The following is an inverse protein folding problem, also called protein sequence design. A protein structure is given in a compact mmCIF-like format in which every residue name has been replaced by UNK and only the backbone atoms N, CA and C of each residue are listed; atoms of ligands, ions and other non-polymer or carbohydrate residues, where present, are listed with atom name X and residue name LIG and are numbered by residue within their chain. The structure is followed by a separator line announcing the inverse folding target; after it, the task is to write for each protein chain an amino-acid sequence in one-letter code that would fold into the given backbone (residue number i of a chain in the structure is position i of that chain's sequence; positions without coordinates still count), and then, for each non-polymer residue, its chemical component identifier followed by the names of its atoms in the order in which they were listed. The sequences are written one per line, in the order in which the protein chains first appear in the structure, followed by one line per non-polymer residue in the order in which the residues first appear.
data_IF_918349004702
#
_entry.id   IF_918349004702
#
_cell.length_a   1.000
_cell.length_b   1.000
_cell.length_c   1.000
_cell.angle_alpha   90.00
_cell.angle_beta   90.00
_cell.angle_gamma   90.00
#
_symmetry.space_group_name_H-M   'P 1'
#
loop_
_entity.id
_entity.type
_entity.pdbx_description
1 polymer ?
#
# COMPACT_ATOMS: atom_id res chain seq x y z
N UNK A 1 -6.02 -9.34 -14.17
CA UNK A 1 -6.45 -8.29 -13.52
C UNK A 1 -7.88 -9.05 -13.20
N UNK A 2 -7.84 -9.92 -12.04
CA UNK A 2 -9.49 -9.51 -11.61
C UNK A 2 -10.07 -8.19 -11.62
N UNK A 3 -11.45 -8.53 -11.99
CA UNK A 3 -12.10 -6.90 -12.16
C UNK A 3 -13.11 -7.03 -11.40
N UNK A 4 -12.30 -5.77 -10.26
CA UNK A 4 -13.11 -5.85 -8.60
C UNK A 4 -14.39 -5.40 -8.86
N UNK A 5 -15.43 -5.78 -8.12
CA UNK A 5 -16.76 -5.50 -8.33
C UNK A 5 -17.25 -4.90 -7.51
N UNK A 6 -17.82 -4.01 -7.84
CA UNK A 6 -18.68 -3.25 -6.32
C UNK A 6 -19.14 -3.69 -5.09
N UNK A 7 -19.22 -5.10 -5.01
CA UNK A 7 -19.61 -5.53 -4.27
C UNK A 7 -18.15 -6.17 -3.45
N UNK A 8 -17.45 -5.65 -4.37
CA UNK A 8 -16.12 -6.38 -3.67
C UNK A 8 -16.00 -5.32 -2.75
N UNK A 9 -16.03 -4.18 -3.49
CA UNK A 9 -14.99 -2.55 -2.73
C UNK A 9 -15.39 -2.50 -1.55
N UNK A 10 -17.07 -2.74 -1.52
CA UNK A 10 -18.09 -1.85 -0.39
C UNK A 10 -17.95 -3.49 1.35
N UNK A 11 -17.56 -4.60 0.25
CA UNK A 11 -17.25 -5.71 1.22
C UNK A 11 -15.73 -5.21 2.05
N UNK A 12 -14.87 -5.10 1.32
CA UNK A 12 -13.40 -5.15 1.37
C UNK A 12 -13.89 -3.61 2.88
N UNK A 13 -14.21 -2.85 2.20
CA UNK A 13 -14.29 -1.24 2.98
C UNK A 13 -14.66 -1.32 4.28
N UNK A 14 -16.15 -2.30 4.55
CA UNK A 14 -16.92 -2.93 5.83
C UNK A 14 -15.36 -3.53 6.77
N UNK A 15 -14.64 -4.45 5.60
CA UNK A 15 -14.07 -5.02 7.02
C UNK A 15 -12.97 -4.14 7.46
N UNK A 16 -12.42 -3.33 6.61
CA UNK A 16 -11.38 -2.04 7.45
C UNK A 16 -11.61 -1.75 8.45
N UNK A 17 -13.40 -1.55 8.33
CA UNK A 17 -13.68 -0.56 9.49
C UNK A 17 -14.44 -1.80 10.67
N UNK A 18 -14.14 -2.96 10.53
CA UNK A 18 -14.52 -3.92 11.18
C UNK A 18 -13.06 -4.40 12.24
N UNK A 19 -11.93 -4.24 11.79
CA UNK A 19 -10.88 -4.86 12.10
C UNK A 19 -10.18 -3.64 13.66
N UNK A 20 -11.02 -2.57 13.91
CA UNK A 20 -10.96 -1.51 14.61
C UNK A 20 -9.17 -0.78 14.78
N UNK A 21 -9.04 -0.31 14.11
CA UNK A 21 -8.26 1.05 14.03
C UNK A 21 -8.91 2.35 14.68
N UNK A 22 -8.94 2.37 15.27
CA UNK A 22 -9.34 3.98 15.99
C UNK A 22 -9.12 4.55 15.01
N UNK A 23 -10.61 5.25 14.74
CA UNK A 23 -10.31 6.41 13.46
C UNK A 23 -9.50 7.66 14.26
N UNK A 24 -8.18 7.70 13.91
CA UNK A 24 -7.77 8.76 14.32
C UNK A 24 -8.09 10.08 13.78
N UNK A 25 -9.01 10.92 14.96
CA UNK A 25 -9.73 12.08 14.43
C UNK A 25 -8.24 13.14 14.53
N UNK A 26 -7.70 13.45 13.41
CA UNK A 26 -6.48 14.45 13.31
C UNK A 26 -7.10 15.83 13.09
N UNK A 27 -6.60 16.90 14.00
CA UNK A 27 -7.52 18.01 13.65
C UNK A 27 -6.48 18.56 12.53
N UNK A 28 -6.64 19.07 10.85
CA UNK A 28 -5.79 19.27 10.43
C UNK A 28 -4.68 20.96 10.93
N UNK A 29 -5.59 21.27 11.66
CA UNK A 29 -5.01 22.81 12.04
C UNK A 29 -4.24 22.90 12.68
N UNK A 30 -4.27 21.46 14.21
CA UNK A 30 -3.34 21.33 15.08
C UNK A 30 -2.15 20.94 14.28
N UNK A 31 -2.16 19.87 13.38
CA UNK A 31 -1.08 18.96 12.44
C UNK A 31 -0.14 20.40 11.83
N UNK A 32 -0.87 21.23 11.13
CA UNK A 32 -0.38 22.17 10.35
C UNK A 32 0.42 22.70 11.48
N UNK A 33 0.11 23.32 12.42
CA UNK A 33 0.47 24.22 13.55
C UNK A 33 2.01 23.69 14.21
N UNK A 34 2.03 22.23 13.65
CA UNK A 34 3.07 21.73 14.37
C UNK A 34 4.24 21.63 14.17
N UNK A 35 4.17 20.89 12.08
CA UNK A 35 4.90 21.17 11.11
C UNK A 35 5.51 22.77 11.07
N UNK A 36 4.33 23.68 10.74
CA UNK A 36 4.79 24.83 11.01
C UNK A 36 5.87 25.43 12.04
N UNK A 37 5.29 25.14 13.34
CA UNK A 37 6.13 25.17 14.50
C UNK A 37 7.86 24.27 13.92
N UNK A 38 7.91 22.76 14.16
CA UNK A 38 8.83 22.27 13.79
C UNK A 38 9.98 22.96 12.88
N UNK A 39 9.24 23.24 11.30
CA UNK A 39 9.72 24.06 10.15
C UNK A 39 10.80 24.94 11.34
N UNK A 40 9.81 25.95 11.81
CA UNK A 40 10.44 27.55 12.52
C UNK A 40 11.41 26.58 13.38
N UNK A 41 11.72 26.09 14.16
CA UNK A 41 12.86 25.59 15.57
C UNK A 41 13.79 24.85 14.57
N UNK A 42 13.55 24.23 13.36
CA UNK A 42 15.01 23.62 12.31
C UNK A 42 15.34 25.14 11.91
N UNK A 43 14.42 25.69 11.60
CA UNK A 43 15.39 26.92 10.86
C UNK A 43 16.04 28.12 11.73
N UNK A 44 15.43 28.11 13.20
CA UNK A 44 15.89 28.70 14.12
C UNK A 44 17.17 28.22 15.13
N UNK A 45 17.84 27.03 14.85
CA UNK A 45 18.18 25.89 15.19
C UNK A 45 19.82 26.51 14.73
N UNK A 46 21.00 26.51 15.38
CA UNK A 46 22.03 26.61 15.10
C UNK A 46 22.89 24.70 14.22
N UNK A 47 24.25 25.36 13.33
CA UNK A 47 24.50 24.08 13.00
C UNK A 47 25.02 22.78 14.02
N UNK A 48 24.05 21.50 13.81
CA UNK A 48 25.40 20.61 14.77
C UNK A 48 26.25 20.81 15.74
N UNK A 49 27.49 21.11 15.25
CA UNK A 49 28.26 21.52 16.36
C UNK A 49 28.13 21.89 17.45
N UNK A 50 27.36 23.03 17.30
CA UNK A 50 26.58 23.98 18.38
C UNK A 50 25.34 24.25 18.46
N UNK A 51 24.47 22.85 18.57
CA UNK A 51 23.72 22.69 19.35
C UNK A 51 23.43 22.12 20.69
N UNK A 52 22.86 22.44 21.56
CA UNK A 52 22.40 22.66 23.34
C UNK A 52 22.22 20.95 23.57
N UNK A 53 23.19 19.97 24.44
CA UNK A 53 23.11 18.79 24.68
C UNK A 53 21.91 17.87 24.19
N UNK A 54 20.63 18.47 24.87
CA UNK A 54 19.54 17.99 25.03
C UNK A 54 18.80 17.93 23.16
N UNK A 55 19.36 18.74 22.34
CA UNK A 55 18.81 19.02 20.73
C UNK A 55 20.28 18.32 19.82
N UNK A 56 20.92 17.99 20.39
CA UNK A 56 22.40 17.02 19.80
C UNK A 56 22.39 15.88 19.76
N UNK A 57 21.32 15.57 20.19
CA UNK A 57 20.33 14.00 19.60
C UNK A 57 20.00 13.49 18.05
N UNK A 58 20.69 12.29 18.04
CA UNK A 58 19.77 11.68 16.98
C UNK A 58 18.51 11.96 16.93
N UNK A 59 17.77 11.29 18.04
CA UNK A 59 16.55 11.19 18.30
C UNK A 59 15.53 12.35 17.85
N UNK A 60 16.42 13.00 18.37
CA UNK A 60 16.06 14.53 18.58
C UNK A 60 15.65 14.97 16.87
N UNK A 61 16.70 14.86 16.39
CA UNK A 61 17.01 15.44 14.93
C UNK A 61 15.97 14.61 14.03
N UNK A 62 16.32 13.30 14.05
CA UNK A 62 15.44 12.70 13.21
C UNK A 62 13.65 12.80 13.86
N UNK A 63 13.66 12.75 14.47
CA UNK A 63 11.94 13.49 15.45
C UNK A 63 11.67 14.42 14.40
N UNK A 64 12.44 15.11 14.96
CA UNK A 64 12.15 16.85 14.07
C UNK A 64 11.93 16.78 12.87
N UNK A 65 13.09 16.34 11.90
CA UNK A 65 12.62 15.93 10.58
C UNK A 65 11.67 14.91 10.20
N UNK A 66 11.58 14.29 10.81
CA UNK A 66 10.18 13.40 10.26
C UNK A 66 8.89 14.54 10.31
N UNK A 67 8.75 15.20 11.88
CA UNK A 67 7.53 16.12 11.30
C UNK A 67 7.28 17.27 10.38
N UNK A 68 8.74 17.59 10.16
CA UNK A 68 9.22 18.82 8.88
C UNK A 68 8.28 18.02 7.46
N UNK A 69 8.77 16.35 7.18
CA UNK A 69 8.29 15.58 6.41
C UNK A 69 6.96 15.15 6.31
N UNK A 70 6.41 14.97 7.21
CA UNK A 70 5.30 14.27 7.41
C UNK A 70 3.79 14.95 6.57
N UNK A 71 3.97 13.85 6.01
CA UNK A 71 2.54 13.43 4.55
C UNK A 71 1.81 12.55 5.17
N UNK A 72 0.00 13.80 5.35
CA UNK A 72 -0.84 12.65 5.95
C UNK A 72 -1.55 11.01 5.34
N UNK A 73 -1.20 10.29 6.31
CA UNK A 73 -2.04 8.83 5.86
C UNK A 73 -3.59 9.50 6.01
N UNK A 74 -4.05 9.95 4.79
CA UNK A 74 -5.56 9.74 4.47
C UNK A 74 -6.46 10.22 5.75
N UNK A 75 -6.32 11.30 6.32
CA UNK A 75 -7.17 11.45 7.57
C UNK A 75 -8.95 12.17 6.97
N UNK A 76 -9.82 11.73 7.54
CA UNK A 76 -10.81 12.79 7.11
C UNK A 76 -10.90 14.06 7.18
N UNK A 77 -11.87 14.76 6.44
CA UNK A 77 -11.87 15.96 6.73
C UNK A 77 -12.84 16.41 7.99
N UNK A 78 -12.34 17.25 8.67
CA UNK A 78 -12.85 18.02 10.15
C UNK A 78 -13.87 18.87 10.42
N UNK A 79 -14.79 18.12 9.36
CA UNK A 79 -16.38 19.26 9.88
C UNK A 79 -16.34 18.45 11.39
N UNK A 80 -16.82 19.61 11.92
CA UNK A 80 -17.38 19.56 13.37
C UNK A 80 -18.67 18.90 13.63
N UNK A 81 -19.26 18.59 12.70
CA UNK A 81 -20.52 17.68 12.88
C UNK A 81 -20.41 16.47 11.86
N UNK A 82 -20.59 15.28 12.71
CA UNK A 82 -20.98 13.89 11.85
C UNK A 82 -20.09 13.33 12.63
N UNK A 83 -20.41 11.61 12.28
CA UNK A 83 -19.87 10.80 12.80
C UNK A 83 -18.45 10.59 12.32
N UNK A 84 -17.29 10.39 12.75
CA UNK A 84 -16.04 10.11 12.41
C UNK A 84 -15.88 9.34 11.74
N UNK A 85 -16.54 7.71 12.08
CA UNK A 85 -16.41 6.73 11.13
C UNK A 85 -17.31 6.31 10.19
N UNK A 86 -18.61 7.16 9.88
CA UNK A 86 -18.65 7.47 8.33
C UNK A 86 -18.21 7.93 7.69
N UNK A 87 -17.04 8.95 7.83
CA UNK A 87 -16.33 9.89 7.46
C UNK A 87 -15.20 9.16 6.58
N UNK A 88 -15.04 8.59 7.73
CA UNK A 88 -13.57 7.27 7.25
C UNK A 88 -14.35 6.42 6.32
N UNK A 89 -15.22 6.07 6.15
CA UNK A 89 -15.91 4.76 5.42
C UNK A 89 -16.04 5.63 4.21
N UNK A 90 -17.13 7.01 3.68
CA UNK A 90 -17.07 7.23 2.38
C UNK A 90 -15.61 8.01 2.24
N UNK A 91 -14.73 8.13 2.63
CA UNK A 91 -13.40 8.28 2.07
C UNK A 91 -12.73 6.86 1.17
N UNK A 92 -12.49 5.93 2.60
CA UNK A 92 -12.09 4.52 2.03
C UNK A 92 -12.65 4.23 0.98
N UNK A 93 -14.25 4.06 0.79
CA UNK A 93 -15.07 4.00 -0.42
C UNK A 93 -14.65 5.01 -1.83
N UNK A 94 -14.63 5.67 -1.65
CA UNK A 94 -13.89 6.98 -2.85
C UNK A 94 -12.74 6.39 -3.51
N UNK A 95 -11.79 5.80 -2.03
CA UNK A 95 -10.10 5.45 -2.65
C UNK A 95 -10.22 4.71 -3.57
N UNK A 96 -10.93 3.31 -3.14
CA UNK A 96 -11.11 2.04 -3.36
C UNK A 96 -11.93 2.00 -4.87
N UNK A 97 -12.44 3.15 -4.85
CA UNK A 97 -13.28 3.84 -6.31
C UNK A 97 -12.41 4.54 -7.39
N UNK A 98 -11.46 5.29 -6.82
CA UNK A 98 -10.58 6.10 -7.54
C UNK A 98 -9.64 4.71 -7.43
N UNK A 99 -9.02 3.82 -7.06
CA UNK A 99 -8.06 2.75 -7.43
C UNK A 99 -8.85 1.84 -8.58
N UNK A 100 -9.77 1.76 -8.71
CA UNK A 100 -10.65 0.64 -9.56
C UNK A 100 -10.87 1.49 -10.66
N UNK A 101 -11.67 3.05 -10.54
CA UNK A 101 -12.54 3.36 -11.84
C UNK A 101 -11.93 5.01 -12.34
N UNK A 102 -12.17 5.56 -12.87
CA UNK A 102 -11.68 6.44 -13.25
C UNK A 102 -12.35 7.87 -12.34
N UNK A 103 -13.55 7.39 -12.41
CA UNK A 103 -14.93 8.57 -11.54
C UNK A 103 -14.61 7.66 -10.43
N UNK A 104 -15.25 8.93 -9.43
CA UNK A 104 -15.68 8.16 -8.17
C UNK A 104 -17.36 8.95 -8.28
N UNK A 105 -18.34 7.66 -8.31
CA UNK A 105 -19.26 8.25 -8.50
C UNK A 105 -20.18 8.18 -7.13
N UNK A 106 -19.92 10.04 -6.37
CA UNK A 106 -20.56 10.31 -5.17
C UNK A 106 -21.96 9.65 -4.89
N UNK A 107 -22.77 9.66 -5.89
CA UNK A 107 -24.54 9.20 -5.19
C UNK A 107 -24.28 7.34 -4.97
N UNK A 108 -23.50 7.03 -5.92
CA UNK A 108 -23.44 5.33 -5.66
C UNK A 108 -22.60 5.62 -4.53
N UNK A 109 -21.59 6.11 -3.82
CA UNK A 109 -20.70 5.85 -2.52
C UNK A 109 -21.81 6.23 -1.70
N UNK A 110 -23.20 7.38 -1.47
CA UNK A 110 -23.92 7.67 -0.86
C UNK A 110 -24.93 6.69 -0.37
N UNK A 111 -25.40 5.56 -1.83
CA UNK A 111 -26.06 4.29 -1.51
C UNK A 111 -25.96 3.26 -0.85
N UNK A 112 -24.36 3.27 -0.69
CA UNK A 112 -23.51 2.06 -0.10
C UNK A 112 -23.24 2.30 1.43
N UNK A 113 -23.30 3.96 1.39
CA UNK A 113 -23.16 4.23 3.22
C UNK A 113 -24.38 4.38 3.80
N UNK A 114 -25.35 4.70 3.07
CA UNK A 114 -26.81 4.73 3.94
C UNK A 114 -27.57 2.98 3.93
N UNK A 115 -26.83 1.75 3.29
CA UNK A 115 -26.62 0.52 4.12
C UNK A 115 -26.52 0.50 5.69
N UNK A 116 -24.91 1.07 6.21
CA UNK A 116 -24.40 1.07 7.01
C UNK A 116 -25.63 2.32 8.17
N UNK A 117 -25.36 3.14 7.35
CA UNK A 117 -26.33 4.68 8.13
C UNK A 117 -27.50 5.03 7.42
N UNK A 118 -28.60 4.46 7.43
CA UNK A 118 -30.00 4.87 6.67
C UNK A 118 -30.04 6.03 7.02
N UNK A 119 -30.05 6.73 8.26
CA UNK A 119 -30.22 8.09 8.67
C UNK A 119 -29.48 9.50 7.62
N UNK A 120 -28.46 9.01 7.14
CA UNK A 120 -27.52 9.65 6.44
C UNK A 120 -27.96 10.16 5.22
N UNK A 121 -27.90 11.81 5.11
CA UNK A 121 -28.07 12.55 4.14
C UNK A 121 -27.16 12.49 2.70
N UNK A 122 -27.55 12.59 1.84
CA UNK A 122 -26.75 13.25 0.30
C UNK A 122 -25.84 14.10 0.30
N UNK A 123 -26.87 15.18 1.07
CA UNK A 123 -25.93 16.80 1.06
C UNK A 123 -24.25 16.00 2.35
N UNK A 124 -24.77 14.85 3.30
CA UNK A 124 -23.95 15.26 4.63
C UNK A 124 -22.67 14.68 3.47
N UNK A 125 -22.92 13.18 3.01
CA UNK A 125 -21.95 12.82 1.99
C UNK A 125 -20.96 13.60 1.09
N UNK A 126 -21.70 14.33 0.39
CA UNK A 126 -21.24 15.60 -0.75
C UNK A 126 -20.41 16.29 0.02
N UNK A 127 -20.58 16.66 1.02
CA UNK A 127 -19.31 17.81 1.97
C UNK A 127 -18.44 16.80 2.80
N UNK A 128 -18.44 15.67 2.24
CA UNK A 128 -17.33 15.28 2.91
C UNK A 128 -16.44 14.78 1.66
N UNK A 129 -17.22 13.88 0.06
CA UNK A 129 -16.53 14.54 -0.63
C UNK A 129 -16.46 15.67 -1.76
N UNK A 130 -15.92 16.49 -1.07
CA UNK A 130 -15.87 17.89 -2.23
C UNK A 130 -15.17 17.50 -3.32
N UNK A 131 -15.24 18.63 -4.61
CA UNK A 131 -14.65 18.69 -5.63
C UNK A 131 -13.04 18.73 -5.51
N UNK A 132 -12.44 19.58 -4.05
CA UNK A 132 -11.18 19.37 -4.04
C UNK A 132 -10.35 18.08 -3.54
N UNK A 133 -11.29 17.54 -2.42
CA UNK A 133 -11.09 16.00 -1.89
C UNK A 133 -11.47 15.76 -3.07
N UNK A 134 -12.28 14.89 -3.67
CA UNK A 134 -12.34 14.08 -4.96
C UNK A 134 -11.00 13.91 -6.01
N UNK A 135 -10.79 15.54 -6.06
CA UNK A 135 -10.01 15.76 -7.43
C UNK A 135 -8.48 15.07 -6.45
N UNK A 136 -8.08 15.72 -5.06
CA UNK A 136 -7.02 14.50 -4.61
C UNK A 136 -6.59 13.40 -4.92
N UNK A 137 -7.93 12.45 -4.06
CA UNK A 137 -8.17 11.25 -3.99
C UNK A 137 -7.67 10.59 -5.63
N UNK A 138 -7.92 11.11 -6.64
CA UNK A 138 -7.72 10.84 -7.78
C UNK A 138 -6.69 11.00 -8.26
N UNK A 139 -5.88 12.24 -8.00
CA UNK A 139 -4.46 12.25 -8.42
C UNK A 139 -3.36 11.45 -7.84
N UNK A 140 -3.81 11.05 -6.26
CA UNK A 140 -3.47 9.88 -5.55
C UNK A 140 -3.23 8.53 -6.23
N UNK A 141 -4.12 8.37 -6.56
CA UNK A 141 -4.66 7.32 -7.35
C UNK A 141 -3.93 6.84 -8.72
N UNK A 142 -3.37 7.99 -9.22
CA UNK A 142 -3.42 7.97 -10.72
C UNK A 142 -1.31 8.02 -10.21
N UNK A 143 -1.02 8.69 -9.36
CA UNK A 143 0.12 8.55 -9.11
C UNK A 143 0.46 7.12 -8.67
N UNK A 144 -0.10 6.49 -7.96
CA UNK A 144 -0.14 5.28 -7.59
C UNK A 144 0.23 4.59 -8.89
N UNK A 145 -0.49 4.31 -9.72
CA UNK A 145 -1.07 3.68 -11.18
C UNK A 145 0.50 4.20 -11.45
N UNK A 146 0.77 4.79 -11.54
CA UNK A 146 2.44 5.62 -12.48
C UNK A 146 3.27 5.23 -11.56
N UNK A 147 3.51 5.00 -10.17
CA UNK A 147 4.95 3.92 -9.48
C UNK A 147 4.36 2.62 -10.04
N UNK A 148 3.57 2.02 -9.74
CA UNK A 148 3.11 0.90 -10.58
C UNK A 148 3.71 0.54 -11.83
N UNK A 149 3.32 1.20 -12.48
CA UNK A 149 3.52 1.65 -14.19
C UNK A 149 5.06 1.33 -14.30
N UNK A 150 5.71 2.64 -13.58
CA UNK A 150 6.90 2.26 -13.20
C UNK A 150 8.11 1.19 -13.10
N UNK A 151 7.34 0.39 -12.13
CA UNK A 151 7.88 -0.47 -11.22
C UNK A 151 7.89 -1.80 -12.57
N UNK A 152 7.00 -1.95 -12.95
CA UNK A 152 6.78 -3.29 -13.74
C UNK A 152 7.71 -2.72 -15.25
N UNK A 153 7.80 -1.46 -15.71
CA UNK A 153 8.89 -0.97 -16.56
C UNK A 153 10.29 -1.01 -16.27
N UNK A 154 10.64 -1.06 -14.83
CA UNK A 154 11.93 -1.34 -14.31
C UNK A 154 11.99 -2.67 -14.22
N UNK A 155 11.36 -3.70 -13.92
CA UNK A 155 11.26 -4.85 -13.76
C UNK A 155 11.27 -5.35 -15.50
N UNK A 156 11.08 -5.25 -15.83
CA UNK A 156 11.25 -5.84 -17.79
C UNK A 156 12.82 -5.14 -18.19
N UNK A 157 12.74 -3.64 -17.92
CA UNK A 157 14.11 -3.01 -18.38
C UNK A 157 15.33 -4.15 -17.29
N UNK A 158 15.39 -4.29 -16.16
CA UNK A 158 15.91 -5.12 -15.64
C UNK A 158 15.97 -6.56 -15.83
N UNK A 159 14.91 -7.40 -16.88
CA UNK A 159 14.80 -8.69 -17.21
C UNK A 159 15.54 -8.39 -18.50
N UNK A 160 15.87 -7.29 -19.42
CA UNK A 160 16.05 -7.34 -20.83
C UNK A 160 17.60 -7.26 -20.41
N UNK A 161 17.93 -6.41 -19.53
CA UNK A 161 19.27 -6.47 -19.58
C UNK A 161 19.93 -7.52 -18.71
N UNK A 162 19.21 -8.45 -18.03
CA UNK A 162 19.86 -9.56 -17.94
C UNK A 162 19.87 -10.67 -19.06
N UNK A 163 19.24 -10.32 -20.11
CA UNK A 163 18.81 -11.31 -21.22
C UNK A 163 19.63 -10.58 -22.42
N UNK A 164 20.06 -9.26 -22.30
CA UNK A 164 21.64 -8.64 -23.02
C UNK A 164 23.00 -9.22 -22.17
N UNK A 165 22.64 -9.43 -21.34
CA UNK A 165 24.29 -10.15 -21.06
C UNK A 165 24.53 -12.09 -21.34
N UNK A 166 23.26 -12.16 -22.17
CA UNK A 166 23.26 -13.75 -22.56
C UNK A 166 24.68 -14.47 -23.41
N UNK A 167 25.66 -13.23 -23.37
CA UNK A 167 27.00 -13.48 -23.93
C UNK A 167 27.56 -14.07 -22.75
N UNK A 168 27.88 -14.11 -21.63
CA UNK A 168 28.18 -14.13 -20.61
C UNK A 168 27.03 -14.90 -18.95
N UNK A 169 26.58 -15.94 -19.92
CA UNK A 169 25.55 -16.43 -18.87
C UNK A 169 26.20 -18.17 -18.92
N UNK A 170 26.48 -18.97 -18.06
CA UNK A 170 26.19 -20.38 -18.04
C UNK A 170 25.26 -20.89 -18.42
N UNK A 171 25.39 -22.28 -19.01
CA UNK A 171 24.39 -22.96 -19.80
C UNK A 171 23.53 -23.67 -18.79
N UNK A 172 23.73 -23.36 -17.51
CA UNK A 172 22.25 -23.84 -16.55
C UNK A 172 22.07 -21.85 -16.46
N UNK A 173 22.60 -21.06 -16.11
CA UNK A 173 21.71 -20.06 -15.87
C UNK A 173 20.62 -19.68 -17.21
N UNK A 174 21.03 -20.15 -18.23
CA UNK A 174 20.39 -19.60 -19.45
C UNK A 174 19.03 -20.71 -19.27
N UNK A 175 19.23 -21.94 -18.71
CA UNK A 175 17.69 -22.81 -18.70
C UNK A 175 16.87 -22.07 -17.85
N UNK A 176 17.35 -21.67 -16.47
CA UNK A 176 16.43 -20.85 -15.39
C UNK A 176 15.81 -19.92 -16.49
N UNK A 177 16.88 -18.81 -16.48
CA UNK A 177 16.02 -17.50 -17.12
C UNK A 177 15.17 -18.09 -18.21
N UNK A 178 15.06 -19.16 -19.08
CA UNK A 178 14.05 -19.05 -20.25
C UNK A 178 13.09 -20.07 -19.44
N UNK A 179 13.08 -20.82 -18.22
CA UNK A 179 11.93 -21.32 -17.45
C UNK A 179 11.27 -19.96 -16.39
N UNK A 180 11.89 -19.00 -16.13
CA UNK A 180 11.46 -18.06 -15.68
C UNK A 180 10.81 -17.01 -16.52
N UNK A 181 10.73 -16.62 -17.92
CA UNK A 181 9.96 -16.09 -18.99
C UNK A 181 8.81 -16.97 -18.99
N UNK A 182 9.09 -18.43 -19.01
CA UNK A 182 8.14 -18.61 -19.31
C UNK A 182 6.77 -18.66 -18.24
N UNK A 183 7.34 -18.55 -17.20
CA UNK A 183 6.26 -18.29 -15.44
C UNK A 183 6.10 -17.26 -16.05
N UNK A 184 6.54 -15.91 -16.19
CA UNK A 184 6.31 -14.85 -15.97
C UNK A 184 5.01 -14.31 -17.25
N UNK A 185 4.95 -15.03 -18.49
CA UNK A 185 3.81 -15.11 -19.71
C UNK A 185 2.73 -15.91 -18.79
N UNK A 186 2.78 -16.85 -18.66
CA UNK A 186 1.83 -17.45 -17.86
C UNK A 186 1.12 -16.47 -16.92
N UNK A 187 1.54 -15.72 -15.95
CA UNK A 187 1.29 -14.82 -14.99
C UNK A 187 0.62 -13.83 -16.02
N UNK A 188 1.08 -13.12 -16.71
CA UNK A 188 0.65 -12.04 -17.53
C UNK A 188 -1.16 -13.02 -18.12
N UNK A 189 -0.83 -14.05 -18.76
CA UNK A 189 -1.81 -14.73 -19.26
C UNK A 189 -3.38 -14.57 -18.37
N UNK A 190 -2.64 -14.23 -17.18
CA UNK A 190 -3.53 -14.58 -15.67
C UNK A 190 -3.64 -16.02 -15.38
N UNK A 191 -2.99 -16.95 -15.41
CA UNK A 191 -3.06 -18.33 -15.25
C UNK A 191 -1.97 -18.14 -13.85
N UNK A 192 -2.00 -19.73 -13.00
CA UNK A 192 -1.30 -19.66 -11.63
C UNK A 192 0.61 -19.28 -12.10
N UNK A 193 1.13 -18.83 -11.61
CA UNK A 193 2.36 -18.76 -11.54
C UNK A 193 2.94 -20.39 -11.64
N UNK A 194 2.48 -21.03 -10.96
CA UNK A 194 3.38 -22.61 -10.55
C UNK A 194 2.15 -23.42 -11.41
N UNK A 195 2.84 -24.09 -11.89
CA UNK A 195 1.75 -25.27 -12.47
C UNK A 195 1.49 -26.50 -11.68
N UNK A 196 1.81 -26.76 -10.81
CA UNK A 196 1.15 -27.04 -9.01
C UNK A 196 1.47 -25.83 -7.71
N UNK A 197 0.97 -26.66 -7.00
CA UNK A 197 0.96 -26.84 -5.84
C UNK A 197 2.27 -27.20 -5.18
N UNK A 198 2.63 -28.24 -5.57
CA UNK A 198 3.90 -28.65 -5.39
C UNK A 198 5.17 -28.06 -6.07
N UNK A 199 4.98 -27.27 -6.91
CA UNK A 199 5.86 -26.62 -7.59
C UNK A 199 6.31 -25.46 -6.73
N UNK A 200 5.32 -24.67 -6.59
CA UNK A 200 5.23 -23.52 -5.28
C UNK A 200 5.36 -23.76 -3.97
N UNK A 201 5.80 -25.16 -3.64
CA UNK A 201 5.69 -25.15 -2.02
C UNK A 201 7.28 -25.44 -2.39
N UNK A 202 7.74 -26.49 -3.20
CA UNK A 202 9.77 -25.79 -3.63
C UNK A 202 10.21 -24.79 -3.83
N UNK A 203 9.72 -23.78 -4.52
CA UNK A 203 9.92 -22.43 -4.49
C UNK A 203 10.18 -21.80 -3.58
N UNK A 204 9.10 -22.27 -2.27
CA UNK A 204 8.98 -21.45 -1.26
C UNK A 204 9.77 -22.00 -0.41
N UNK A 205 10.44 -23.34 -0.12
CA UNK A 205 11.41 -24.16 0.28
C UNK A 205 12.60 -23.55 0.20
N UNK A 206 13.29 -23.14 -1.45
CA UNK A 206 14.69 -22.34 -1.87
C UNK A 206 14.48 -21.07 -1.67
N UNK A 207 12.96 -20.35 -1.46
CA UNK A 207 13.46 -19.33 -0.54
C UNK A 207 13.89 -18.78 0.79
N UNK A 208 13.10 -20.20 2.06
CA UNK A 208 13.34 -20.14 2.85
C UNK A 208 14.45 -20.28 3.30
N UNK A 209 14.89 -20.97 2.59
CA UNK A 209 16.70 -21.46 2.75
C UNK A 209 17.32 -20.39 2.87
N UNK A 210 16.92 -19.15 1.90
CA UNK A 210 17.35 -17.81 1.69
C UNK A 210 17.78 -16.82 3.10
N UNK A 211 16.98 -17.40 4.10
CA UNK A 211 16.51 -16.40 5.21
C UNK A 211 17.69 -16.58 6.61
N UNK A 212 17.82 -15.11 6.00
CA UNK A 212 19.39 -14.43 7.31
C UNK A 212 19.19 -15.41 8.40
N UNK A 213 17.66 -15.36 8.94
CA UNK A 213 17.41 -15.45 10.33
C UNK A 213 17.34 -16.92 10.83
N UNK A 214 17.53 -17.92 11.64
CA UNK A 214 18.31 -19.27 11.47
C UNK A 214 16.48 -19.95 12.14
N UNK A 215 15.78 -19.30 13.12
CA UNK A 215 14.63 -19.88 14.01
C UNK A 215 13.70 -19.50 12.92
N UNK A 216 13.33 -18.28 12.01
CA UNK A 216 12.27 -18.43 11.55
C UNK A 216 12.53 -19.20 10.32
N UNK A 217 13.74 -19.48 9.82
CA UNK A 217 13.96 -20.21 8.49
C UNK A 217 13.33 -21.80 8.80
N UNK A 218 13.90 -22.06 10.09
CA UNK A 218 13.57 -23.23 10.77
C UNK A 218 12.22 -23.66 10.69
N UNK A 219 11.42 -22.80 11.20
CA UNK A 219 9.76 -23.05 11.56
C UNK A 219 9.56 -22.73 10.00
N UNK A 220 9.57 -21.87 9.40
CA UNK A 220 9.19 -22.01 7.78
C UNK A 220 9.09 -23.25 6.90
N UNK A 221 10.52 -23.94 7.13
CA UNK A 221 11.03 -24.91 6.48
C UNK A 221 10.59 -26.10 7.02
N UNK A 222 9.90 -26.34 8.29
CA UNK A 222 9.12 -27.03 8.78
C UNK A 222 7.89 -27.17 8.40
N UNK A 223 7.12 -26.29 8.38
CA UNK A 223 5.99 -25.65 7.69
C UNK A 223 5.87 -26.29 6.17
N UNK A 224 6.74 -26.13 5.47
CA UNK A 224 6.58 -25.87 3.75
C UNK A 224 7.16 -28.45 3.94
N UNK A 225 7.74 -28.65 4.35
CA UNK A 225 7.89 -29.85 4.55
C UNK A 225 6.77 -30.68 4.49
N UNK A 226 6.13 -30.39 5.90
CA UNK A 226 5.18 -30.98 6.66
C UNK A 226 3.56 -31.01 5.25
N UNK A 227 3.69 -29.68 4.27
CA UNK A 227 2.86 -29.14 3.41
C UNK A 227 3.06 -29.98 2.10
N UNK A 228 4.69 -30.07 1.77
CA UNK A 228 5.20 -31.29 0.87
C UNK A 228 4.39 -32.62 0.87
N UNK A 229 4.85 -33.36 1.74
CA UNK A 229 4.16 -34.68 2.25
C UNK A 229 3.03 -34.58 2.12
N UNK A 230 2.22 -33.56 2.19
CA UNK A 230 0.75 -33.86 2.00
C UNK A 230 0.26 -33.43 0.78
N UNK A 231 0.50 -33.34 -0.13
CA UNK A 231 0.78 -32.89 -1.81
C UNK A 231 1.49 -33.69 -2.84
N UNK A 232 2.53 -34.46 -1.68
CA UNK A 232 3.13 -35.51 -3.10
C UNK A 232 2.48 -36.92 -2.84
N UNK A 233 2.25 -37.63 -3.99
CA UNK A 233 2.17 -38.75 -3.84
C UNK A 233 2.90 -39.94 -3.34
#
# INVERSE_FOLDING_TARGET
MSRLTVCQIASDAYTELGLQTEVDVINPRVVLKVRDQAKSMRAALPAQPYLPAPANTLEFRTGLDSLCHWTRPVCAPSSNSGDPCVRAFILALARRFADAFIDIPVEYVHALVTIGWPARSLSATRRVLTATVTTGIKLDAKAKLALESAARGATALTIHRAAASRHLMSASEQQEVEQLSVEIDRVRQGRRRFPSDAARLRALNDIAQTLDDPDLRADVLCLISKRLQDVAP
#
